data_IF_901246986211
#
_entry.id   IF_901246986211
#
_cell.length_a   1.000
_cell.length_b   1.000
_cell.length_c   1.000
_cell.angle_alpha   90.00
_cell.angle_beta   90.00
_cell.angle_gamma   90.00
#
_symmetry.space_group_name_H-M   'P 1'
#
loop_
_entity.id
_entity.type
_entity.pdbx_description
1 polymer ?
#
# COMPACT_ATOMS: atom_id res chain seq x y z
N UNK A 1 -37.99 2.62 33.36
CA UNK A 1 -38.02 1.45 32.76
C UNK A 1 -37.47 2.21 30.98
N UNK A 2 -35.99 1.35 31.68
CA UNK A 2 -35.29 1.47 30.20
C UNK A 2 -35.62 0.85 28.88
N UNK A 3 -35.67 1.70 28.00
CA UNK A 3 -35.46 1.39 26.36
C UNK A 3 -34.34 0.82 25.74
N UNK A 4 -33.89 -0.91 26.05
CA UNK A 4 -32.70 -1.03 25.30
C UNK A 4 -32.47 -0.60 23.91
N UNK A 5 -31.78 0.20 23.98
CA UNK A 5 -31.22 -0.04 21.86
C UNK A 5 -30.66 -1.19 21.73
N UNK A 6 -31.57 -1.67 20.88
CA UNK A 6 -31.12 -2.97 19.72
C UNK A 6 -30.35 -2.55 18.07
N UNK A 7 -28.84 -2.34 18.26
CA UNK A 7 -28.64 -1.88 16.81
C UNK A 7 -28.36 -3.28 16.82
N UNK A 8 -29.71 -3.33 15.06
CA UNK A 8 -29.92 -4.23 14.10
C UNK A 8 -29.05 -4.25 12.65
N UNK A 9 -28.16 -5.47 13.36
CA UNK A 9 -27.62 -5.60 11.28
C UNK A 9 -28.20 -5.24 10.44
N UNK A 10 -28.13 -4.73 9.31
CA UNK A 10 -28.38 -4.40 7.97
C UNK A 10 -27.79 -5.22 6.91
N UNK A 11 -29.09 -6.17 6.00
CA UNK A 11 -28.50 -6.97 5.21
C UNK A 11 -27.58 -6.03 4.27
N UNK A 12 -27.08 -7.36 3.63
CA UNK A 12 -25.60 -6.39 3.15
C UNK A 12 -25.95 -5.67 1.58
N UNK A 13 -25.46 -4.59 1.14
CA UNK A 13 -25.34 -4.20 0.11
C UNK A 13 -24.06 -4.88 -0.47
N UNK A 14 -24.45 -4.60 -1.66
CA UNK A 14 -23.19 -5.67 -2.71
C UNK A 14 -21.80 -4.90 -2.00
N UNK A 15 -20.61 -5.89 -1.55
CA UNK A 15 -19.60 -4.99 -1.53
C UNK A 15 -18.89 -4.04 -2.45
N UNK A 16 -18.75 -3.11 -2.51
CA UNK A 16 -18.12 -2.31 -3.55
C UNK A 16 -16.95 -2.15 -2.85
N UNK A 17 -15.57 -2.56 -3.35
CA UNK A 17 -14.27 -2.67 -2.85
C UNK A 17 -14.06 -1.05 -2.86
N UNK A 18 -12.96 -1.24 -1.79
CA UNK A 18 -12.79 0.11 -1.41
C UNK A 18 -11.93 0.87 -2.60
N UNK A 19 -12.31 1.85 -3.15
CA UNK A 19 -11.59 2.45 -3.98
C UNK A 19 -9.74 2.64 -4.55
N UNK A 20 -9.48 2.27 -2.92
CA UNK A 20 -7.93 2.22 -2.65
C UNK A 20 -7.37 3.44 -2.90
N UNK A 21 -6.20 3.71 -2.81
CA UNK A 21 -4.74 5.03 -2.89
C UNK A 21 -4.63 5.53 -4.02
N UNK A 22 -5.16 6.66 -4.05
CA UNK A 22 -5.56 7.59 -5.53
C UNK A 22 -4.89 8.75 -4.68
N UNK A 23 -3.61 9.13 -4.71
CA UNK A 23 -2.98 10.33 -3.69
C UNK A 23 -1.45 10.58 -4.10
N UNK A 24 -1.90 12.24 -4.79
CA UNK A 24 -0.64 12.85 -5.24
C UNK A 24 0.03 13.74 -5.19
N UNK A 25 1.13 14.15 -4.84
CA UNK A 25 1.62 15.72 -4.72
C UNK A 25 2.48 16.49 -6.14
N UNK A 26 2.15 17.36 -6.51
CA UNK A 26 3.24 18.26 -7.53
C UNK A 26 4.58 18.49 -6.42
N UNK A 27 5.29 18.02 -6.74
CA UNK A 27 6.91 19.14 -6.17
C UNK A 27 7.41 19.14 -7.39
N UNK A 28 8.30 20.70 -7.44
CA UNK A 28 8.29 21.57 -8.02
C UNK A 28 10.42 21.12 -7.78
N UNK A 29 10.79 20.77 -8.88
CA UNK A 29 12.42 20.61 -9.13
C UNK A 29 12.95 21.03 -10.20
N UNK A 30 14.01 21.87 -9.31
CA UNK A 30 14.94 22.72 -10.45
C UNK A 30 15.69 21.51 -10.84
N UNK A 31 15.86 21.95 -12.55
CA UNK A 31 17.09 21.47 -13.24
C UNK A 31 17.71 22.74 -13.95
N UNK A 32 18.67 22.31 -14.91
CA UNK A 32 19.47 23.16 -15.67
C UNK A 32 18.83 22.38 -16.93
N UNK A 33 17.90 23.12 -17.78
CA UNK A 33 17.62 23.76 -19.11
C UNK A 33 19.08 23.98 -20.35
N UNK A 34 19.49 22.85 -20.98
CA UNK A 34 19.92 23.03 -22.21
C UNK A 34 19.39 23.08 -23.21
N UNK A 35 19.59 24.29 -24.10
CA UNK A 35 18.76 24.04 -24.97
C UNK A 35 20.12 24.54 -26.57
N UNK A 36 19.30 23.38 -27.41
CA UNK A 36 19.89 23.07 -28.65
C UNK A 36 19.24 23.14 -29.59
N UNK A 37 19.79 23.85 -30.80
CA UNK A 37 19.47 24.41 -31.75
C UNK A 37 19.92 23.22 -32.71
N UNK A 38 18.79 22.26 -33.41
CA UNK A 38 19.21 21.49 -34.80
C UNK A 38 18.95 22.36 -36.01
N UNK A 39 20.20 22.48 -36.28
CA UNK A 39 20.62 23.56 -38.13
C UNK A 39 21.18 22.80 -38.88
N UNK A 40 20.29 23.28 -40.30
CA UNK A 40 20.87 22.56 -41.56
C UNK A 40 22.22 22.67 -41.86
N UNK A 41 23.59 21.44 -42.37
CA UNK A 41 24.33 22.04 -42.87
C UNK A 41 24.12 23.28 -44.12
N UNK A 42 23.64 22.49 -45.37
CA UNK A 42 23.12 23.51 -46.51
C UNK A 42 22.53 25.65 -46.13
N UNK A 43 21.72 25.18 -45.01
CA UNK A 43 21.25 26.52 -45.07
C UNK A 43 21.33 27.63 -43.97
N UNK A 44 22.07 26.72 -43.32
CA UNK A 44 22.40 27.37 -42.15
C UNK A 44 20.78 28.07 -41.10
N UNK A 45 19.98 27.04 -41.40
CA UNK A 45 18.15 27.71 -40.76
C UNK A 45 18.56 26.58 -39.81
N UNK A 46 17.95 27.05 -38.67
CA UNK A 46 17.38 26.32 -37.48
C UNK A 46 16.51 25.23 -37.93
N UNK A 47 16.47 24.38 -37.98
CA UNK A 47 15.06 23.56 -38.00
C UNK A 47 13.98 23.14 -36.83
N UNK A 48 15.14 22.94 -35.98
CA UNK A 48 14.35 22.60 -34.52
C UNK A 48 15.12 23.22 -33.51
N UNK A 49 14.38 23.51 -31.95
CA UNK A 49 14.66 23.45 -30.68
C UNK A 49 14.78 22.07 -29.89
N UNK A 50 15.58 22.00 -29.40
CA UNK A 50 15.70 20.64 -28.59
C UNK A 50 16.07 21.31 -27.50
N UNK A 51 15.21 21.20 -25.83
CA UNK A 51 15.69 21.33 -24.72
C UNK A 51 15.62 19.83 -23.86
N UNK A 52 16.68 19.92 -23.01
CA UNK A 52 17.08 18.79 -22.41
C UNK A 52 17.22 19.15 -21.04
N UNK A 53 17.33 18.23 -20.24
CA UNK A 53 17.86 17.97 -18.64
C UNK A 53 19.04 17.46 -18.06
N UNK A 54 19.87 17.69 -19.15
CA UNK A 54 21.04 16.57 -18.87
C UNK A 54 22.18 17.29 -19.51
N UNK A 55 23.52 17.32 -19.09
CA UNK A 55 24.73 17.51 -19.94
C UNK A 55 25.22 16.28 -21.10
N UNK A 56 25.28 17.36 -22.27
CA UNK A 56 25.96 16.73 -23.51
C UNK A 56 24.63 17.34 -24.62
N UNK A 57 25.29 16.14 -25.18
CA UNK A 57 24.18 16.45 -26.80
C UNK A 57 22.40 15.86 -26.48
N UNK A 58 21.45 16.30 -27.18
CA UNK A 58 20.31 15.54 -27.18
C UNK A 58 20.44 14.30 -27.72
N UNK A 59 19.88 13.23 -27.07
CA UNK A 59 19.64 12.02 -27.09
C UNK A 59 18.83 11.60 -28.56
N UNK A 60 18.91 10.63 -29.19
CA UNK A 60 18.08 10.02 -30.88
C UNK A 60 16.54 10.36 -29.57
N UNK A 61 16.06 9.91 -29.12
CA UNK A 61 14.64 9.56 -28.15
C UNK A 61 14.05 11.21 -28.22
N UNK A 62 14.87 12.21 -27.62
CA UNK A 62 14.62 13.75 -27.47
C UNK A 62 14.23 14.22 -28.66
N UNK A 63 15.06 13.76 -29.53
CA UNK A 63 14.99 14.92 -31.32
C UNK A 63 13.69 13.89 -31.91
N UNK A 64 13.44 12.49 -31.51
CA UNK A 64 12.16 12.50 -32.06
C UNK A 64 11.26 13.09 -31.58
N UNK A 65 11.25 12.94 -30.31
CA UNK A 65 10.20 13.59 -29.23
C UNK A 65 9.77 15.77 -29.79
N UNK A 66 10.71 16.39 -29.66
CA UNK A 66 10.72 17.57 -29.86
C UNK A 66 10.83 17.77 -31.53
N UNK A 67 11.54 16.87 -32.18
CA UNK A 67 11.04 17.99 -33.84
C UNK A 67 10.30 16.70 -34.77
N UNK A 68 9.79 16.06 -34.29
CA UNK A 68 9.56 14.78 -35.17
C UNK A 68 9.90 13.99 -35.93
N UNK A 69 9.69 12.88 -36.47
CA UNK A 69 10.16 12.06 -36.98
C UNK A 69 10.68 11.99 -38.76
N UNK A 70 10.22 12.69 -38.98
CA UNK A 70 10.88 13.75 -40.56
C UNK A 70 12.38 14.19 -40.56
N UNK A 71 12.46 15.05 -39.09
CA UNK A 71 13.97 15.32 -38.87
C UNK A 71 14.83 14.33 -37.95
N UNK A 72 14.12 13.90 -37.52
CA UNK A 72 14.85 12.33 -36.69
C UNK A 72 15.47 11.76 -37.71
N UNK A 73 14.35 10.89 -38.93
CA UNK A 73 14.90 10.29 -39.93
C UNK A 73 16.00 10.37 -40.87
N UNK A 74 15.94 11.80 -41.39
CA UNK A 74 17.07 12.44 -41.46
C UNK A 74 18.31 12.56 -40.94
N UNK A 75 18.34 13.01 -39.52
CA UNK A 75 19.39 12.97 -39.02
C UNK A 75 19.68 11.52 -38.68
N UNK A 76 19.15 10.42 -38.41
CA UNK A 76 19.94 9.18 -38.30
C UNK A 76 21.12 8.59 -39.45
N UNK A 77 19.62 8.85 -40.45
CA UNK A 77 20.34 8.45 -41.87
C UNK A 77 21.51 9.16 -42.39
N UNK A 78 21.23 10.47 -41.95
CA UNK A 78 22.64 11.19 -42.70
C UNK A 78 24.07 10.33 -42.69
N UNK A 79 25.09 11.12 -43.97
CA UNK A 79 26.54 10.84 -43.70
C UNK A 79 27.43 11.87 -42.77
N UNK A 80 28.62 10.91 -42.28
CA UNK A 80 28.97 12.08 -41.13
C UNK A 80 29.68 13.02 -42.26
N UNK A 81 29.84 14.70 -41.40
CA UNK A 81 30.01 15.70 -42.65
C UNK A 81 31.99 15.73 -41.82
N UNK A 82 32.49 15.45 -42.72
CA UNK A 82 33.93 15.68 -42.23
C UNK A 82 34.40 17.12 -42.03
N UNK A 83 35.29 17.94 -41.51
CA UNK A 83 35.58 18.85 -41.54
C UNK A 83 36.37 19.29 -42.42
N UNK A 84 36.89 18.76 -43.34
CA UNK A 84 37.39 18.68 -44.79
C UNK A 84 36.80 19.43 -46.20
N UNK A 85 35.33 19.20 -45.67
CA UNK A 85 34.40 19.35 -46.56
C UNK A 85 34.05 20.84 -46.74
N UNK A 86 33.56 21.29 -47.88
CA UNK A 86 33.16 22.83 -47.58
C UNK A 86 31.68 22.61 -46.93
N UNK A 87 31.47 23.46 -45.93
CA UNK A 87 30.25 23.79 -45.11
C UNK A 87 29.04 23.09 -45.86
N UNK A 88 28.39 23.75 -46.79
CA UNK A 88 27.58 23.94 -47.40
C UNK A 88 27.31 22.43 -48.85
N UNK A 89 28.26 21.61 -48.70
CA UNK A 89 27.97 20.73 -49.58
C UNK A 89 27.75 19.14 -48.36
N UNK A 90 27.54 19.48 -47.30
CA UNK A 90 27.21 18.90 -46.12
C UNK A 90 25.66 18.65 -46.49
N UNK A 91 25.25 17.50 -46.01
CA UNK A 91 23.16 17.19 -45.88
C UNK A 91 23.17 17.16 -44.74
N UNK A 92 22.11 17.37 -44.92
CA UNK A 92 21.39 16.79 -43.13
C UNK A 92 21.42 18.05 -41.97
N UNK A 93 21.62 18.08 -40.91
CA UNK A 93 21.98 18.69 -38.97
C UNK A 93 22.96 18.54 -38.24
N UNK A 94 23.33 19.44 -37.99
CA UNK A 94 24.36 19.38 -36.69
C UNK A 94 23.20 20.22 -35.35
N UNK A 95 24.16 20.22 -34.34
CA UNK A 95 23.08 20.43 -32.92
C UNK A 95 24.31 21.50 -32.56
N UNK A 96 23.77 22.89 -31.93
CA UNK A 96 24.51 23.56 -31.32
C UNK A 96 24.07 24.41 -30.03
N UNK A 97 24.66 24.13 -29.16
CA UNK A 97 24.10 24.39 -27.51
C UNK A 97 24.24 26.04 -28.00
N UNK A 98 23.01 26.48 -27.64
CA UNK A 98 23.10 28.34 -27.52
C UNK A 98 22.76 28.55 -26.22
N UNK A 99 21.78 28.08 -25.25
CA UNK A 99 21.59 28.20 -23.77
C UNK A 99 21.68 27.03 -22.61
N UNK A 100 22.28 27.38 -21.80
CA UNK A 100 21.93 26.71 -20.35
C UNK A 100 21.27 27.61 -19.24
N UNK A 101 19.96 27.18 -18.50
CA UNK A 101 19.56 28.19 -17.89
C UNK A 101 18.92 27.04 -16.90
N UNK A 102 19.32 27.98 -15.60
CA UNK A 102 18.07 27.41 -14.48
C UNK A 102 16.81 26.95 -15.16
N UNK A 103 16.12 25.93 -14.83
CA UNK A 103 14.33 25.76 -15.11
C UNK A 103 14.03 24.99 -13.69
N UNK A 104 12.61 25.15 -14.07
CA UNK A 104 11.92 24.36 -13.45
C UNK A 104 10.99 22.93 -13.57
N UNK A 105 10.51 22.04 -13.60
CA UNK A 105 9.69 20.90 -13.87
C UNK A 105 9.20 20.34 -12.64
N UNK A 106 7.44 20.60 -12.94
CA UNK A 106 6.49 19.50 -12.00
C UNK A 106 6.77 17.94 -12.29
N UNK A 107 7.12 17.37 -11.18
CA UNK A 107 6.97 15.91 -11.05
C UNK A 107 5.69 15.49 -9.52
N UNK A 108 4.84 14.65 -10.42
CA UNK A 108 3.98 13.68 -9.29
C UNK A 108 4.95 13.30 -8.42
N UNK A 109 4.43 13.49 -7.39
CA UNK A 109 5.10 12.49 -5.99
C UNK A 109 4.24 11.81 -5.43
N UNK A 110 4.28 10.37 -5.57
CA UNK A 110 2.73 9.33 -4.58
C UNK A 110 2.98 9.83 -3.42
N UNK A 111 2.02 9.79 -2.30
CA UNK A 111 2.15 10.14 -0.81
C UNK A 111 1.89 8.49 -0.06
N UNK A 112 2.32 8.67 1.07
CA UNK A 112 2.11 7.51 1.67
C UNK A 112 0.24 7.50 2.18
N UNK A 113 -0.09 6.27 1.35
CA UNK A 113 -1.56 5.79 1.89
C UNK A 113 -1.92 5.61 3.46
N UNK A 114 -3.47 5.66 3.39
CA UNK A 114 -3.41 5.70 4.67
C UNK A 114 -3.66 3.98 5.04
N UNK A 115 -3.79 3.44 6.22
CA UNK A 115 -3.59 2.04 6.62
C UNK A 115 -4.82 1.91 7.65
N UNK A 116 -5.15 -0.13 7.75
CA UNK A 116 -5.88 0.08 8.63
C UNK A 116 -5.07 -1.18 9.26
N UNK A 117 -5.38 -1.27 10.71
CA UNK A 117 -4.70 -2.81 12.05
C UNK A 117 -6.19 -3.30 12.65
N UNK A 118 -5.40 -4.43 12.81
CA UNK A 118 -6.70 -4.85 13.75
C UNK A 118 -5.42 -5.41 14.77
N UNK A 119 -6.55 -5.58 15.81
CA UNK A 119 -6.00 -5.50 17.35
C UNK A 119 -7.05 -6.55 18.24
N UNK A 120 -6.44 -6.61 19.04
CA UNK A 120 -7.09 -7.34 20.25
C UNK A 120 -7.34 -6.67 21.63
N UNK A 121 -9.16 -6.37 22.70
CA UNK A 121 -8.87 -5.71 23.59
C UNK A 121 -9.24 -6.37 24.36
N UNK A 122 -8.76 -6.48 26.05
CA UNK A 122 -9.40 -7.76 26.93
C UNK A 122 -9.23 -9.14 26.97
N UNK A 123 -7.55 -8.77 25.68
CA UNK A 123 -7.44 -10.54 25.99
C UNK A 123 -5.47 -10.00 26.44
N UNK A 124 -5.28 -11.09 27.04
CA UNK A 124 -3.56 -12.04 27.35
C UNK A 124 -2.85 -12.42 26.10
N UNK A 125 -1.65 -12.06 25.50
CA UNK A 125 -1.16 -13.17 24.58
C UNK A 125 -0.06 -14.32 25.43
N UNK A 126 -0.35 -15.45 24.93
CA UNK A 126 0.28 -16.82 25.31
C UNK A 126 0.73 -17.26 24.33
N UNK A 127 2.55 -16.44 24.58
CA UNK A 127 3.31 -16.68 23.50
C UNK A 127 3.64 -18.11 23.05
N UNK A 128 3.35 -19.32 24.30
CA UNK A 128 3.86 -20.61 24.03
C UNK A 128 3.28 -21.19 23.16
N UNK A 129 1.67 -20.73 23.04
CA UNK A 129 0.62 -21.24 22.24
C UNK A 129 0.10 -20.66 21.13
N UNK A 130 1.29 -19.46 21.08
CA UNK A 130 0.50 -18.35 19.37
C UNK A 130 -0.70 -18.16 19.78
N UNK A 131 -1.26 -18.18 20.66
CA UNK A 131 -2.88 -17.50 20.33
C UNK A 131 -3.42 -16.39 21.92
N UNK A 132 -4.46 -16.01 21.96
CA UNK A 132 -5.00 -14.93 22.96
C UNK A 132 -5.84 -15.48 24.09
N UNK A 133 -5.91 -15.10 25.05
CA UNK A 133 -6.67 -15.58 26.32
C UNK A 133 -7.55 -14.54 27.02
N UNK A 134 -8.56 -14.48 26.97
CA UNK A 134 -9.81 -13.52 27.24
C UNK A 134 -10.68 -14.15 28.66
N UNK A 135 -10.30 -13.03 29.29
CA UNK A 135 -11.90 -14.16 30.79
C UNK A 135 -12.99 -13.44 30.25
N UNK A 136 -13.53 -12.33 29.69
CA UNK A 136 -14.16 -11.85 29.34
C UNK A 136 -14.39 -12.04 27.70
N UNK A 137 -15.52 -11.94 27.14
CA UNK A 137 -16.07 -11.74 25.77
C UNK A 137 -14.78 -11.00 24.83
N UNK A 138 -14.13 -11.25 24.08
CA UNK A 138 -13.28 -10.57 23.09
C UNK A 138 -13.63 -9.40 22.76
N UNK A 139 -12.96 -8.05 22.76
CA UNK A 139 -13.18 -7.29 21.69
C UNK A 139 -12.36 -7.09 20.66
N UNK A 140 -12.97 -7.34 19.18
CA UNK A 140 -11.55 -6.94 17.91
C UNK A 140 -12.14 -5.79 17.59
N UNK A 141 -10.46 -4.83 17.35
CA UNK A 141 -10.79 -3.33 17.31
C UNK A 141 -9.90 -3.23 15.95
N UNK A 142 -10.39 -2.67 15.54
CA UNK A 142 -9.84 -2.31 13.73
C UNK A 142 -9.37 -0.83 13.79
N UNK A 143 -8.22 -0.23 13.92
CA UNK A 143 -8.04 0.82 13.54
C UNK A 143 -7.23 1.65 12.20
N UNK A 144 -7.67 2.37 11.76
CA UNK A 144 -7.60 3.05 11.03
C UNK A 144 -6.30 3.91 10.90
N UNK A 145 -5.28 4.02 10.31
CA UNK A 145 -4.43 4.90 10.74
C UNK A 145 -4.02 5.89 9.29
N UNK A 146 -3.73 7.33 9.25
CA UNK A 146 -3.58 8.33 8.07
C UNK A 146 -2.19 8.82 8.60
N UNK A 147 -0.95 8.56 7.19
CA UNK A 147 -0.18 9.13 7.51
C UNK A 147 0.43 10.71 7.79
N UNK A 148 -0.87 11.29 6.57
CA UNK A 148 -0.48 12.64 6.14
C UNK A 148 -0.91 13.56 7.26
N UNK A 149 -0.15 14.59 8.12
CA UNK A 149 -0.23 15.54 9.23
C UNK A 149 -1.28 16.18 9.16
N UNK A 150 -2.13 16.84 7.70
CA UNK A 150 -3.47 17.54 7.67
C UNK A 150 -4.88 16.22 7.35
N UNK A 151 -4.43 15.24 7.21
CA UNK A 151 -5.49 14.42 7.05
C UNK A 151 -5.72 13.46 8.51
N UNK A 152 -7.02 12.81 8.60
CA UNK A 152 -7.39 12.13 9.12
C UNK A 152 -8.15 10.56 8.49
N UNK A 153 -8.14 9.68 9.36
CA UNK A 153 -9.07 8.89 9.14
C UNK A 153 -10.77 9.34 9.39
N UNK A 154 -11.82 8.66 8.75
CA UNK A 154 -12.55 9.71 8.84
C UNK A 154 -14.69 8.40 8.65
N UNK A 155 -13.56 7.34 8.54
CA UNK A 155 -14.73 6.01 8.47
C UNK A 155 -13.86 4.81 8.70
N UNK A 156 -14.42 4.22 9.30
CA UNK A 156 -13.47 2.44 8.98
C UNK A 156 -14.63 1.60 8.67
N UNK A 157 -14.55 0.48 7.55
CA UNK A 157 -15.16 -0.57 7.37
C UNK A 157 -15.17 -1.42 6.91
N UNK A 158 -15.47 -2.61 6.56
CA UNK A 158 -15.14 -3.95 6.41
C UNK A 158 -16.75 -5.26 6.67
N UNK A 159 -16.22 -6.86 6.35
CA UNK A 159 -16.86 -7.51 6.18
C UNK A 159 -16.09 -8.53 7.95
N UNK A 160 -17.17 -9.08 8.34
CA UNK A 160 -16.61 -10.50 9.44
C UNK A 160 -17.54 -11.81 9.02
N UNK A 161 -17.22 -13.14 8.89
CA UNK A 161 -17.53 -14.05 8.30
C UNK A 161 -18.96 -13.65 7.32
N UNK A 162 -18.66 -12.39 6.05
CA UNK A 162 -19.59 -11.53 5.71
C UNK A 162 -20.47 -10.79 5.97
N UNK A 163 -20.83 -10.42 7.11
CA UNK A 163 -21.77 -9.54 7.64
C UNK A 163 -20.74 -8.32 7.96
N UNK A 164 -21.35 -7.15 7.18
CA UNK A 164 -21.22 -5.83 6.82
C UNK A 164 -21.06 -5.11 8.44
N UNK A 165 -19.43 -4.33 8.82
CA UNK A 165 -19.97 -3.34 9.95
C UNK A 165 -19.34 -2.22 9.29
N UNK A 166 -19.88 -1.14 10.12
CA UNK A 166 -19.21 0.38 9.76
C UNK A 166 -19.28 1.25 10.71
N UNK A 167 -17.79 1.85 10.91
CA UNK A 167 -17.90 3.02 12.08
C UNK A 167 -17.62 4.27 11.62
N UNK A 168 -19.12 4.83 11.06
CA UNK A 168 -18.81 6.31 11.03
C UNK A 168 -18.06 7.22 11.70
N UNK A 169 -17.62 8.36 11.23
CA UNK A 169 -17.04 9.31 11.86
C UNK A 169 -16.21 9.25 13.21
N UNK A 170 -15.44 7.66 12.87
CA UNK A 170 -14.48 7.23 13.27
C UNK A 170 -13.42 6.86 12.86
N UNK A 171 -11.77 6.47 13.47
CA UNK A 171 -10.94 5.91 13.34
C UNK A 171 -10.78 4.69 13.96
N UNK A 172 -11.09 4.70 14.72
CA UNK A 172 -12.03 2.90 15.98
C UNK A 172 -12.45 2.16 15.42
N UNK A 173 -13.01 0.85 14.77
CA UNK A 173 -14.09 0.25 14.81
C UNK A 173 -13.66 -0.96 16.02
N UNK A 174 -15.09 -1.01 17.07
CA UNK A 174 -15.10 -2.27 18.28
C UNK A 174 -16.19 -3.06 17.74
N UNK A 175 -15.92 -4.54 18.31
CA UNK A 175 -17.23 -5.49 18.09
C UNK A 175 -16.96 -6.50 18.97
N UNK A 176 -17.44 -6.87 19.36
CA UNK A 176 -17.26 -8.32 19.83
C UNK A 176 -17.55 -9.42 19.00
N UNK A 177 -16.59 -10.08 18.59
CA UNK A 177 -16.97 -11.58 17.19
C UNK A 177 -17.33 -12.51 18.08
N UNK A 178 -18.17 -12.94 17.03
CA UNK A 178 -19.27 -14.54 17.28
C UNK A 178 -17.90 -15.44 17.76
N UNK A 179 -18.40 -16.55 17.87
CA UNK A 179 -17.98 -17.97 18.37
C UNK A 179 -17.63 -18.55 16.61
N UNK A 180 -16.59 -18.55 16.69
CA UNK A 180 -16.46 -19.62 15.18
C UNK A 180 -15.56 -21.12 15.13
N UNK A 181 -15.60 -21.83 14.20
CA UNK A 181 -15.18 -23.40 14.40
C UNK A 181 -13.08 -22.96 14.16
N UNK A 182 -12.95 -24.58 13.95
CA UNK A 182 -11.68 -24.20 14.11
C UNK A 182 -10.87 -23.71 13.10
N UNK A 183 -11.25 -23.45 11.57
CA UNK A 183 -10.30 -23.14 10.66
C UNK A 183 -10.60 -21.14 10.96
N UNK A 184 -11.68 -20.68 11.91
CA UNK A 184 -12.10 -19.14 12.16
C UNK A 184 -13.14 -18.81 10.96
N UNK A 185 -12.98 -17.38 10.78
CA UNK A 185 -13.75 -16.90 9.94
C UNK A 185 -13.07 -15.58 9.53
N UNK A 186 -12.98 -15.13 7.74
CA UNK A 186 -12.68 -14.44 7.23
C UNK A 186 -13.41 -13.33 7.74
N UNK A 187 -12.44 -11.39 7.98
CA UNK A 187 -12.23 -10.38 8.40
C UNK A 187 -11.97 -9.92 7.32
N UNK A 188 -12.57 -8.89 6.21
CA UNK A 188 -12.19 -7.60 5.73
C UNK A 188 -12.06 -6.31 5.92
N UNK A 189 -11.57 -5.64 5.95
CA UNK A 189 -11.36 -4.03 6.45
C UNK A 189 -10.46 -3.12 5.74
N UNK A 190 -10.90 -1.85 5.56
CA UNK A 190 -10.28 -1.32 5.06
C UNK A 190 -10.19 0.48 5.89
N UNK A 191 -10.11 1.75 5.54
CA UNK A 191 -10.03 3.21 6.75
C UNK A 191 -10.08 4.29 4.77
N UNK A 192 -11.08 5.19 5.30
CA UNK A 192 -11.43 6.05 4.62
C UNK A 192 -10.43 7.47 5.38
N UNK A 193 -9.85 8.08 4.20
CA UNK A 193 -9.29 9.49 4.72
C UNK A 193 -10.20 10.31 4.14
N UNK A 194 -9.60 11.75 4.88
CA UNK A 194 -10.23 12.89 4.75
C UNK A 194 -9.84 13.47 2.92
N UNK A 195 -8.35 12.80 2.99
CA UNK A 195 -7.85 12.98 1.82
C UNK A 195 -9.10 13.05 0.17
N UNK A 196 -9.85 12.16 0.53
CA UNK A 196 -10.77 11.39 -0.36
C UNK A 196 -10.40 9.88 -1.12
N UNK A 197 -9.83 9.65 -0.06
CA UNK A 197 -9.32 7.64 -0.86
C UNK A 197 -9.12 6.84 0.39
N UNK A 198 -9.16 5.92 -0.11
CA UNK A 198 -9.37 4.82 0.96
C UNK A 198 -7.77 3.88 1.15
N UNK A 199 -7.70 3.19 2.18
CA UNK A 199 -6.47 2.41 2.48
C UNK A 199 -7.22 0.99 1.03
N UNK A 200 -5.87 0.57 1.24
CA UNK A 200 -5.76 -0.78 0.76
C UNK A 200 -7.21 -1.87 1.23
N UNK A 201 -7.88 -2.79 0.84
CA UNK A 201 -8.58 -3.90 1.25
C UNK A 201 -7.66 -4.67 2.28
N UNK A 202 -7.84 -4.78 3.15
CA UNK A 202 -6.82 -5.88 4.13
C UNK A 202 -7.80 -7.06 4.75
N UNK A 203 -7.33 -8.27 4.59
CA UNK A 203 -7.72 -9.47 5.22
C UNK A 203 -7.18 -9.79 6.74
N UNK A 204 -8.31 -10.37 7.31
CA UNK A 204 -7.31 -11.34 8.75
C UNK A 204 -8.47 -12.52 8.29
N UNK A 205 -7.77 -13.72 8.82
CA UNK A 205 -8.66 -15.16 9.46
C UNK A 205 -8.58 -14.76 10.86
N UNK A 206 -9.67 -14.93 11.67
CA UNK A 206 -10.25 -14.78 12.87
C UNK A 206 -10.36 -16.16 13.74
N UNK A 207 -9.80 -16.75 14.40
CA UNK A 207 -10.93 -18.01 15.17
C UNK A 207 -10.94 -17.10 17.02
N UNK A 208 -12.29 -17.70 17.06
CA UNK A 208 -12.84 -17.43 18.31
C UNK A 208 -13.39 -18.98 19.39
N UNK A 209 -13.00 -19.09 19.87
CA UNK A 209 -13.33 -19.91 21.16
C UNK A 209 -13.53 -20.10 22.12
N UNK A 210 -14.83 -20.64 22.80
CA UNK A 210 -14.98 -20.48 24.27
C UNK A 210 -14.42 -22.08 24.53
N UNK A 211 -13.33 -21.71 25.47
CA UNK A 211 -13.29 -22.76 26.27
C UNK A 211 -13.79 -23.32 27.81
N UNK A 212 -14.79 -24.16 27.80
CA UNK A 212 -15.09 -24.91 29.21
C UNK A 212 -13.86 -25.70 29.68
N UNK A 213 -12.89 -25.61 30.67
CA UNK A 213 -12.19 -26.82 31.31
C UNK A 213 -13.09 -27.16 32.02
N UNK A 214 -14.22 -27.35 32.58
CA UNK A 214 -14.79 -28.32 33.44
C UNK A 214 -15.46 -27.27 35.19
N UNK A 215 -14.52 -25.66 35.24
CA UNK A 215 -14.49 -24.68 36.24
C UNK A 215 -15.61 -24.08 35.77
N UNK A 216 -16.87 -24.42 36.50
CA UNK A 216 -18.02 -22.98 36.15
C UNK A 216 -17.81 -21.94 36.40
N UNK A 217 -16.28 -21.61 36.92
CA UNK A 217 -16.07 -20.04 37.48
C UNK A 217 -14.78 -19.53 36.60
N UNK A 218 -14.35 -20.37 35.27
CA UNK A 218 -13.15 -19.84 34.88
C UNK A 218 -13.71 -20.50 33.48
N UNK A 219 -14.18 -19.30 32.47
CA UNK A 219 -15.12 -19.18 31.03
C UNK A 219 -13.75 -18.93 30.41
N UNK A 220 -12.68 -19.43 29.53
CA UNK A 220 -12.13 -18.55 29.24
C UNK A 220 -11.99 -18.57 27.60
N UNK A 221 -12.26 -17.51 26.97
CA UNK A 221 -11.80 -17.03 25.35
C UNK A 221 -10.17 -17.60 24.57
N UNK A 222 -10.19 -18.33 23.75
CA UNK A 222 -9.19 -18.27 22.65
C UNK A 222 -9.50 -17.82 21.59
N UNK A 223 -8.52 -16.58 21.02
CA UNK A 223 -8.62 -15.98 20.29
C UNK A 223 -7.58 -15.51 19.50
N UNK A 224 -7.55 -16.21 18.08
CA UNK A 224 -6.33 -16.13 17.07
C UNK A 224 -6.60 -15.37 15.81
N UNK A 225 -5.24 -14.59 15.43
CA UNK A 225 -5.59 -14.02 14.43
C UNK A 225 -4.39 -13.83 13.53
N UNK A 226 -4.56 -14.51 12.36
CA UNK A 226 -3.62 -14.39 11.02
C UNK A 226 -3.93 -13.17 10.01
N UNK A 227 -3.11 -11.76 10.35
CA UNK A 227 -3.09 -10.50 9.42
C UNK A 227 -1.11 -10.31 9.16
N UNK A 228 -1.06 -9.60 7.85
CA UNK A 228 -0.59 -8.81 7.88
C UNK A 228 -0.35 -7.09 8.70
N UNK A 229 -1.80 -7.00 8.84
CA UNK A 229 -1.80 -6.32 9.54
C UNK A 229 -2.36 -5.98 11.18
N UNK A 230 -1.90 -7.38 11.38
CA UNK A 230 -2.19 -8.16 12.88
C UNK A 230 -1.02 -7.09 13.88
N UNK A 231 -1.63 -6.19 14.93
CA UNK A 231 -0.80 -5.68 16.39
C UNK A 231 0.11 -6.03 17.05
N UNK A 232 -1.15 -7.15 17.71
CA UNK A 232 -0.74 -8.05 18.91
C UNK A 232 0.46 -8.95 18.48
N UNK A 233 0.50 -10.72 19.21
CA UNK A 233 1.98 -10.98 19.03
C UNK A 233 2.00 -12.05 17.75
N UNK A 234 2.80 -12.06 16.98
CA UNK A 234 3.15 -12.70 15.83
C UNK A 234 2.31 -14.10 15.93
N UNK A 235 1.99 -14.62 15.35
CA UNK A 235 1.22 -16.20 15.34
C UNK A 235 2.96 -16.86 14.79
N UNK A 236 2.59 -18.01 15.34
CA UNK A 236 3.99 -18.78 14.85
C UNK A 236 3.87 -19.11 13.80
N UNK A 237 5.41 -19.25 12.99
CA UNK A 237 5.91 -18.50 11.47
C UNK A 237 5.00 -19.83 10.46
N UNK A 238 5.18 -20.97 11.08
CA UNK A 238 3.81 -22.33 10.51
C UNK A 238 2.73 -21.87 10.15
N UNK A 239 1.90 -21.23 11.04
CA UNK A 239 0.69 -20.47 10.93
C UNK A 239 0.46 -19.53 10.03
N UNK A 240 1.21 -18.58 9.88
CA UNK A 240 1.48 -17.32 9.02
C UNK A 240 1.57 -17.78 7.70
N UNK A 241 2.60 -18.51 7.40
CA UNK A 241 3.07 -18.89 5.95
C UNK A 241 2.04 -20.18 5.27
N UNK A 242 1.10 -20.59 6.25
CA UNK A 242 0.26 -21.79 5.46
C UNK A 242 -1.12 -20.89 5.78
N UNK A 243 -1.23 -20.33 6.75
CA UNK A 243 -2.35 -19.66 6.82
C UNK A 243 -3.49 -20.41 7.47
N UNK A 244 -2.99 -20.82 8.61
CA UNK A 244 -3.66 -22.15 9.17
C UNK A 244 -3.54 -22.36 10.43
N UNK A 245 -4.43 -21.89 11.45
CA UNK A 245 -4.51 -22.13 13.19
C UNK A 245 -3.92 -23.50 13.36
N UNK A 246 -2.89 -22.94 14.36
CA UNK A 246 -2.51 -24.60 15.61
C UNK A 246 -3.86 -24.74 15.92
N UNK A 247 -3.85 -25.94 16.46
CA UNK A 247 -4.96 -26.28 17.73
C UNK A 247 -5.19 -25.35 18.90
N UNK A 248 -6.68 -25.33 19.52
CA UNK A 248 -6.91 -24.30 20.53
C UNK A 248 -5.72 -24.70 21.52
N UNK A 249 -5.67 -23.60 21.71
CA UNK A 249 -4.72 -23.87 23.51
C UNK A 249 -2.79 -23.93 23.06
N UNK A 250 -2.59 -24.02 21.61
CA UNK A 250 -1.01 -24.68 21.11
C UNK A 250 -0.93 -26.11 20.77
N UNK A 251 -0.05 -26.41 20.81
CA UNK A 251 0.43 -27.79 20.48
C UNK A 251 -0.12 -28.44 21.87
N UNK A 252 -0.40 -30.11 21.43
CA UNK A 252 -0.83 -31.05 22.76
C UNK A 252 0.69 -31.01 23.28
N UNK A 253 0.57 -31.82 24.99
CA UNK A 253 1.60 -31.28 25.28
C UNK A 253 3.27 -32.60 25.23
N UNK A 254 2.67 -33.57 24.14
CA UNK A 254 3.59 -34.29 23.80
C UNK A 254 4.47 -33.51 22.69
N UNK A 255 4.13 -32.37 22.08
CA UNK A 255 4.87 -31.65 20.59
C UNK A 255 5.18 -29.81 21.90
N UNK A 256 4.86 -30.09 22.93
CA UNK A 256 5.41 -28.82 23.72
C UNK A 256 6.69 -29.24 23.48
N UNK A 257 7.43 -27.95 23.32
CA UNK A 257 9.17 -27.64 23.61
C UNK A 257 9.18 -28.04 25.30
N UNK A 258 10.01 -28.98 26.11
CA UNK A 258 9.98 -29.49 27.34
C UNK A 258 10.26 -28.01 28.00
N UNK A 259 9.94 -27.55 28.84
CA UNK A 259 10.27 -26.32 29.80
C UNK A 259 11.97 -26.63 30.71
N UNK A 260 12.15 -27.61 31.05
CA UNK A 260 13.00 -28.18 31.78
C UNK A 260 14.47 -28.08 31.12
N UNK A 261 15.17 -28.81 30.74
CA UNK A 261 16.53 -29.44 30.35
C UNK A 261 16.35 -31.37 31.48
N UNK A 262 16.02 -31.43 31.98
CA UNK A 262 15.50 -33.26 32.72
C UNK A 262 14.08 -33.81 31.61
N UNK A 263 13.35 -32.67 30.97
CA UNK A 263 12.31 -33.43 30.03
C UNK A 263 12.89 -33.72 28.83
N UNK A 264 14.30 -33.55 28.30
CA UNK A 264 15.17 -34.17 27.02
C UNK A 264 15.07 -34.76 27.18
#
# INVERSE_FOLDING_TARGET
MSSAFTRGFEPASTSNPPPGPDRYTVITVEYTAYEWWMVSWKTNRVACSVIVDHEGIPTLGEVYRECGETIYEEWVSQKPCMTNLVRESCEGYYVHLINSQPAEKEIAKQLAPATAWISLEGCEPVISASTNICETVPTLVITGQEPLPNERIIRVEGTYNGESFVCDESDICKFSPQETGAEGVPVEFWAYSSYGDSSPLFSAQVRVSRVDEGNPDQLHWYVDVLSSQWLGQPAATCADWWGSFPPVGGPPDWLATPSESEDL
#
